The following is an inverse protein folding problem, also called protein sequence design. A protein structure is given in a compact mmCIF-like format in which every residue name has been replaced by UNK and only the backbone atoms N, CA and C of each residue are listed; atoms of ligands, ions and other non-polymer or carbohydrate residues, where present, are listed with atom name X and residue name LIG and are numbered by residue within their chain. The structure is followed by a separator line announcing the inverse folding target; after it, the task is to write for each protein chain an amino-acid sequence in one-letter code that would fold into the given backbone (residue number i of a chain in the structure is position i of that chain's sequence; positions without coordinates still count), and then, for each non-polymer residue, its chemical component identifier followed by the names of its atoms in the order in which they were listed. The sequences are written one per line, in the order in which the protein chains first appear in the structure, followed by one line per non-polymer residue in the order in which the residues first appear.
data_IF_997609055405
#
_entry.id   IF_997609055405
#
_cell.length_a   1.000
_cell.length_b   1.000
_cell.length_c   1.000
_cell.angle_alpha   90.00
_cell.angle_beta   90.00
_cell.angle_gamma   90.00
#
_symmetry.space_group_name_H-M   'P 1'
#
loop_
_entity.id
_entity.type
_entity.pdbx_description
1 polymer ?
#
# COMPACT_ATOMS: atom_id res chain seq x y z
N UNK A 1 8.89 11.53 6.86
CA UNK A 1 7.40 11.84 7.31
C UNK A 1 7.13 12.91 8.97
N UNK A 2 6.41 13.90 8.64
CA UNK A 2 6.05 14.75 9.43
C UNK A 2 5.59 14.42 10.78
N UNK A 3 5.85 13.98 12.11
CA UNK A 3 5.36 13.10 13.41
C UNK A 3 4.53 13.75 14.04
N UNK A 4 3.98 12.56 13.87
CA UNK A 4 2.33 12.86 14.82
C UNK A 4 2.47 14.01 16.41
N UNK A 5 1.68 14.48 16.07
CA UNK A 5 1.63 15.98 16.70
C UNK A 5 2.60 17.17 16.68
N UNK A 6 3.52 16.92 15.14
CA UNK A 6 3.90 18.10 14.59
C UNK A 6 3.09 19.30 13.02
N UNK A 7 2.02 18.03 13.50
CA UNK A 7 0.93 18.97 12.54
C UNK A 7 -0.44 18.70 13.70
N UNK A 8 -1.52 20.01 12.87
CA UNK A 8 -2.64 20.26 13.59
C UNK A 8 -3.77 19.96 13.14
N UNK A 9 -3.75 19.41 11.21
CA UNK A 9 -4.22 19.62 10.11
C UNK A 9 -5.59 17.99 10.47
N UNK A 10 -6.67 18.53 10.87
CA UNK A 10 -7.45 17.39 10.46
C UNK A 10 -7.48 16.67 8.67
N UNK A 11 -8.03 15.43 9.12
CA UNK A 11 -8.22 15.23 7.59
C UNK A 11 -9.33 15.66 6.21
N UNK A 12 -9.57 15.64 5.42
CA UNK A 12 -10.26 16.39 4.30
C UNK A 12 -11.35 16.05 4.52
N UNK A 13 -13.01 17.48 4.31
CA UNK A 13 -13.74 17.41 4.76
C UNK A 13 -14.78 17.41 3.43
N UNK A 14 -15.84 16.78 3.01
CA UNK A 14 -16.36 17.15 1.57
C UNK A 14 -17.14 17.81 2.08
N UNK A 15 -17.26 19.22 1.46
CA UNK A 15 -18.06 20.02 1.63
C UNK A 15 -17.73 20.74 0.40
N UNK A 16 -19.29 21.71 -0.49
CA UNK A 16 -19.14 22.23 -1.39
C UNK A 16 -19.54 23.28 -1.48
N UNK A 17 -18.40 24.46 -2.51
CA UNK A 17 -18.58 25.78 -2.44
C UNK A 17 -19.51 26.11 -2.41
N UNK A 18 -20.92 25.78 -2.70
CA UNK A 18 -22.53 26.33 -2.46
C UNK A 18 -22.87 25.82 -1.13
N UNK A 19 -22.09 25.17 -0.21
CA UNK A 19 -22.65 24.71 0.81
C UNK A 19 -22.27 25.78 1.76
N UNK A 20 -21.03 26.90 1.11
CA UNK A 20 -20.49 27.74 1.80
C UNK A 20 -21.08 29.43 1.77
N UNK A 21 -20.87 29.90 2.93
CA UNK A 21 -21.78 31.30 3.04
C UNK A 21 -20.78 31.95 4.05
N UNK A 22 -20.87 33.39 3.29
CA UNK A 22 -19.93 34.72 4.13
C UNK A 22 -20.03 34.36 5.38
N UNK A 23 -21.42 34.46 6.09
CA UNK A 23 -21.95 34.42 7.23
C UNK A 23 -21.91 33.40 8.36
N UNK A 24 -20.86 32.09 7.86
CA UNK A 24 -21.35 30.88 8.39
C UNK A 24 -19.99 31.03 9.35
N UNK A 25 -20.50 30.84 10.92
CA UNK A 25 -19.88 30.57 12.00
C UNK A 25 -19.73 28.99 12.28
N UNK A 26 -20.35 28.25 11.66
CA UNK A 26 -19.53 26.97 11.55
C UNK A 26 -20.11 26.29 10.19
N UNK A 27 -19.33 25.30 9.92
CA UNK A 27 -19.05 24.16 8.79
C UNK A 27 -20.47 23.48 8.85
N UNK A 28 -20.98 23.18 7.94
CA UNK A 28 -21.89 22.11 7.46
C UNK A 28 -21.68 21.06 7.99
N UNK A 29 -22.80 20.15 8.37
CA UNK A 29 -22.34 18.74 8.51
C UNK A 29 -22.25 18.17 7.08
N UNK A 30 -21.04 16.59 6.94
CA UNK A 30 -20.68 16.13 5.91
C UNK A 30 -21.44 15.15 5.43
N UNK A 31 -21.47 15.65 4.23
CA UNK A 31 -22.72 14.99 3.18
C UNK A 31 -22.04 13.15 3.10
N UNK A 32 -22.92 12.39 2.93
CA UNK A 32 -22.93 10.97 2.54
C UNK A 32 -22.58 10.74 1.25
N UNK A 33 -23.01 11.57 0.31
CA UNK A 33 -22.55 11.76 -1.18
C UNK A 33 -21.24 11.46 -1.63
N UNK A 34 -20.10 11.93 -0.44
CA UNK A 34 -19.28 12.20 -0.25
C UNK A 34 -18.36 10.78 -0.41
N UNK A 35 -18.90 9.32 -0.41
CA UNK A 35 -18.00 8.43 -0.53
C UNK A 35 -17.97 8.13 -2.11
N UNK A 36 -17.90 8.26 -3.01
CA UNK A 36 -17.68 7.84 -4.27
C UNK A 36 -16.36 9.22 -5.04
N UNK A 37 -16.60 10.27 -4.46
CA UNK A 37 -15.43 11.66 -4.68
C UNK A 37 -14.52 11.34 -4.82
N UNK A 38 -13.45 12.63 -5.52
CA UNK A 38 -11.90 11.90 -5.08
C UNK A 38 -11.76 12.81 -3.62
N UNK A 39 -12.58 13.77 -3.45
CA UNK A 39 -12.33 13.70 -1.57
C UNK A 39 -12.41 12.19 -1.20
N UNK A 40 -13.39 11.47 -1.26
CA UNK A 40 -13.69 10.09 -0.64
C UNK A 40 -12.58 9.42 -0.13
N UNK A 41 -12.24 9.01 -2.00
CA UNK A 41 -10.80 8.47 -2.20
C UNK A 41 -9.45 9.12 -1.21
N UNK A 42 -9.37 10.21 -1.35
CA UNK A 42 -8.52 11.12 -0.37
C UNK A 42 -8.18 10.41 0.99
N UNK A 43 -9.59 10.35 1.37
CA UNK A 43 -9.93 9.97 3.05
C UNK A 43 -9.66 8.82 2.95
N UNK A 44 -9.94 7.91 2.32
CA UNK A 44 -9.50 6.67 2.53
C UNK A 44 -8.61 6.41 2.55
N UNK A 45 -8.16 6.57 1.01
CA UNK A 45 -6.38 6.19 1.63
C UNK A 45 -5.70 7.58 2.63
N UNK A 46 -5.87 8.04 3.17
CA UNK A 46 -5.24 8.65 4.30
C UNK A 46 -4.72 8.41 5.34
N UNK A 47 -5.84 7.23 5.99
CA UNK A 47 -6.50 6.54 6.82
C UNK A 47 -5.37 5.01 6.67
N UNK A 48 -5.33 4.60 5.54
CA UNK A 48 -4.23 4.03 5.14
C UNK A 48 -2.14 4.19 5.32
N UNK A 49 -2.24 5.58 4.67
CA UNK A 49 -1.37 6.14 5.30
C UNK A 49 -0.86 6.61 6.48
N UNK A 50 -1.98 6.66 7.17
CA UNK A 50 -1.49 6.64 8.74
C UNK A 50 -1.26 5.48 9.32
N UNK A 51 -1.86 3.98 8.82
CA UNK A 51 -0.88 2.97 9.52
C UNK A 51 0.08 2.74 8.26
N UNK A 52 0.69 3.17 7.35
CA UNK A 52 1.76 2.86 6.69
C UNK A 52 2.83 3.67 7.64
N UNK A 53 2.51 5.17 8.21
CA UNK A 53 3.42 5.26 8.91
C UNK A 53 3.95 4.72 10.14
N UNK A 54 2.94 4.35 10.68
CA UNK A 54 3.53 3.32 11.76
C UNK A 54 3.73 2.47 11.32
N UNK A 55 3.27 1.43 10.21
CA UNK A 55 4.60 0.73 9.90
C UNK A 55 5.97 1.02 9.66
N UNK A 56 6.12 1.96 8.99
CA UNK A 56 7.55 2.64 8.44
C UNK A 56 8.10 3.04 9.50
N UNK A 57 7.89 3.57 10.74
CA UNK A 57 8.24 3.82 11.71
C UNK A 57 8.78 2.66 12.47
N UNK A 58 8.11 1.68 13.41
CA UNK A 58 8.47 0.39 13.29
C UNK A 58 9.47 -0.35 12.80
N UNK A 59 8.84 -0.53 11.55
CA UNK A 59 9.95 -0.75 10.77
C UNK A 59 11.78 -0.67 10.46
N UNK A 60 11.36 0.67 10.98
CA UNK A 60 13.07 1.62 11.18
C UNK A 60 13.63 1.51 12.63
N UNK A 61 12.84 1.09 13.70
CA UNK A 61 13.36 1.29 14.81
C UNK A 61 14.63 -0.02 14.70
N UNK A 62 15.44 0.34 15.32
CA UNK A 62 16.96 -0.03 15.71
C UNK A 62 16.62 -1.45 16.61
N UNK A 63 15.78 -1.12 17.61
CA UNK A 63 14.92 -2.62 17.97
C UNK A 63 13.98 -3.32 17.42
N UNK A 64 14.17 -4.51 16.81
CA UNK A 64 12.99 -4.99 16.17
C UNK A 64 11.53 -4.88 17.19
N UNK A 65 10.25 -4.69 16.56
CA UNK A 65 9.14 -4.77 17.36
C UNK A 65 8.64 -6.42 17.62
N UNK A 66 7.86 -6.82 18.70
CA UNK A 66 7.64 -8.24 18.91
C UNK A 66 6.71 -8.93 17.37
N UNK A 67 6.34 -9.79 17.30
CA UNK A 67 6.05 -10.32 16.24
C UNK A 67 4.60 -10.46 16.54
N UNK A 68 3.78 -10.15 17.97
CA UNK A 68 2.46 -10.19 18.28
C UNK A 68 2.35 -8.49 17.52
N UNK A 69 3.26 -7.63 18.05
CA UNK A 69 2.84 -6.05 17.31
C UNK A 69 2.98 -5.89 15.68
N UNK A 70 4.21 -6.74 14.73
CA UNK A 70 3.87 -6.85 13.63
C UNK A 70 2.61 -7.22 13.08
N UNK A 71 2.12 -8.33 13.39
CA UNK A 71 0.62 -9.32 13.44
C UNK A 71 -0.51 -8.04 13.95
N UNK A 72 -0.31 -7.17 15.30
CA UNK A 72 -1.56 -5.94 15.30
C UNK A 72 -1.36 -5.08 13.95
N UNK A 73 -0.36 -4.69 13.55
CA UNK A 73 -0.25 -3.64 12.77
C UNK A 73 -0.58 -4.53 11.11
N UNK A 74 -0.57 -5.56 10.97
CA UNK A 74 -1.02 -5.90 9.83
C UNK A 74 -2.62 -6.00 10.01
N UNK A 75 -3.29 -6.46 11.12
CA UNK A 75 -4.64 -6.72 11.20
C UNK A 75 -5.22 -4.99 11.27
N UNK A 76 -4.50 -4.18 11.77
CA UNK A 76 -4.90 -2.66 11.25
C UNK A 76 -5.07 -2.04 9.96
N UNK A 77 -4.11 -3.00 9.51
CA UNK A 77 -3.72 -2.57 7.96
C UNK A 77 -4.81 -3.25 6.87
N UNK A 78 -5.12 -4.68 7.63
CA UNK A 78 -6.60 -5.23 6.69
C UNK A 78 -7.86 -4.77 7.10
N UNK A 79 -8.03 -4.29 8.34
CA UNK A 79 -9.55 -3.55 8.87
C UNK A 79 -9.34 -2.21 8.32
N UNK A 80 -8.48 -1.34 7.89
CA UNK A 80 -8.78 0.04 6.76
C UNK A 80 -8.62 -0.04 5.64
N UNK A 81 -8.06 -1.61 5.31
CA UNK A 81 -8.68 -1.89 3.64
C UNK A 81 -10.54 -2.28 3.55
N UNK A 82 -10.76 -3.35 4.72
CA UNK A 82 -12.12 -3.81 4.50
C UNK A 82 -12.90 -2.62 4.95
N UNK A 83 -12.98 -1.28 5.51
CA UNK A 83 -13.35 -0.25 5.36
C UNK A 83 -13.56 0.73 4.14
N UNK A 84 -12.99 0.35 3.06
CA UNK A 84 -12.81 1.17 1.49
C UNK A 84 -14.01 0.73 0.73
N UNK A 85 -14.58 1.50 0.44
CA UNK A 85 -16.06 0.98 -0.84
C UNK A 85 -15.43 0.40 -1.74
N UNK A 86 -16.15 -0.81 -2.12
CA UNK A 86 -15.63 -1.62 -3.25
C UNK A 86 -15.61 -0.88 -4.44
N UNK A 87 -16.10 0.52 -4.94
CA UNK A 87 -15.61 1.25 -6.17
C UNK A 87 -14.05 1.27 -6.10
N UNK A 88 -13.52 1.78 -5.04
CA UNK A 88 -12.60 1.96 -4.76
C UNK A 88 -11.21 1.16 -4.49
N UNK A 89 -12.05 -0.41 -4.41
CA UNK A 89 -10.85 -1.68 -4.25
C UNK A 89 -10.36 -2.04 -5.68
N UNK A 90 -9.09 -2.15 -5.83
CA UNK A 90 -8.41 -2.68 -6.98
C UNK A 90 -8.93 -4.40 -6.96
N UNK A 91 -8.60 -5.12 -5.94
CA UNK A 91 -9.21 -6.62 -5.51
C UNK A 91 -7.96 -7.49 -6.62
N UNK A 92 -7.78 -6.82 -7.74
CA UNK A 92 -7.29 -7.65 -8.58
C UNK A 92 -6.72 -6.91 -10.13
N UNK A 93 -5.90 -7.00 -10.81
CA UNK A 93 -6.14 -6.37 -12.33
C UNK A 93 -7.10 -6.33 -13.12
N UNK A 94 -7.78 -7.86 -13.06
CA UNK A 94 -9.20 -8.06 -13.90
C UNK A 94 -9.85 -7.50 -14.02
N UNK A 95 -10.33 -6.85 -12.35
CA UNK A 95 -11.40 -5.80 -11.98
C UNK A 95 -10.79 -4.24 -12.39
N UNK A 96 -9.69 -4.01 -12.49
CA UNK A 96 -9.19 -2.49 -12.81
C UNK A 96 -10.05 -2.70 -14.26
N UNK A 97 -9.80 -3.66 -15.41
CA UNK A 97 -9.71 -3.77 -16.41
C UNK A 97 -11.21 -3.12 -17.25
N UNK A 98 -12.01 -3.85 -16.61
CA UNK A 98 -13.54 -3.33 -16.61
C UNK A 98 -13.67 -2.08 -16.38
N UNK A 99 -13.41 -1.26 -15.11
CA UNK A 99 -13.69 0.10 -14.69
C UNK A 99 -13.26 1.28 -15.64
N UNK A 100 -13.78 2.28 -15.00
CA UNK A 100 -13.41 3.59 -16.04
C UNK A 100 -11.86 4.04 -15.56
N UNK A 101 -10.85 5.21 -16.29
CA UNK A 101 -9.98 5.55 -16.14
C UNK A 101 -9.69 6.29 -14.38
N UNK A 102 -10.55 6.75 -13.76
CA UNK A 102 -11.07 7.21 -12.64
C UNK A 102 -11.10 5.98 -11.20
N UNK A 103 -11.47 4.81 -11.68
CA UNK A 103 -12.15 3.50 -10.88
C UNK A 103 -10.67 2.98 -10.94
N UNK A 104 -9.71 2.69 -11.94
CA UNK A 104 -8.37 2.37 -12.73
C UNK A 104 -7.26 3.09 -11.45
N UNK A 105 -7.37 4.13 -11.64
CA UNK A 105 -6.15 5.00 -11.07
C UNK A 105 -6.33 4.99 -9.36
N UNK A 106 -7.29 5.36 -9.10
CA UNK A 106 -8.05 5.09 -7.44
C UNK A 106 -7.51 4.03 -6.95
N UNK A 107 -8.18 2.87 -7.60
CA UNK A 107 -8.30 1.15 -7.21
C UNK A 107 -6.74 1.17 -7.14
N UNK A 108 -6.19 1.51 -7.79
CA UNK A 108 -4.41 1.05 -7.86
C UNK A 108 -3.69 1.72 -6.89
N UNK A 109 -4.44 2.97 -6.63
CA UNK A 109 -3.43 3.80 -5.75
C UNK A 109 -3.81 3.61 -4.31
N UNK A 110 -4.90 2.94 -3.94
CA UNK A 110 -4.75 2.47 -2.57
C UNK A 110 -3.93 0.88 -2.75
N UNK A 111 -4.73 0.14 -3.73
CA UNK A 111 -4.30 -1.14 -3.86
C UNK A 111 -2.38 -0.85 -3.32
N UNK A 112 -1.82 -0.28 -4.59
CA UNK A 112 -0.36 -0.19 -4.05
C UNK A 112 0.75 -0.16 -2.36
N UNK A 113 -0.65 1.03 -2.08
CA UNK A 113 -0.41 1.57 -0.31
C UNK A 113 -0.32 1.01 0.35
N UNK A 114 -1.55 -0.11 0.47
CA UNK A 114 -1.81 -1.54 1.20
C UNK A 114 -0.57 -3.00 0.86
N UNK A 115 0.09 -2.40 -0.21
CA UNK A 115 0.77 -3.93 -0.94
C UNK A 115 2.21 -3.53 -0.40
N UNK A 116 2.50 -1.93 -0.45
CA UNK A 116 3.66 -1.71 0.00
C UNK A 116 4.34 -1.58 1.59
N UNK A 117 2.65 -1.41 1.80
CA UNK A 117 2.65 -1.39 3.28
C UNK A 117 3.31 -2.90 4.28
N UNK A 118 2.29 -3.87 3.23
CA UNK A 118 2.94 -5.26 4.00
C UNK A 118 4.36 -5.61 3.17
N UNK A 119 4.74 -4.89 2.64
CA UNK A 119 5.93 -5.42 2.23
C UNK A 119 7.03 -4.54 3.22
N UNK A 120 6.74 -3.51 3.70
CA UNK A 120 7.71 -2.93 4.38
C UNK A 120 7.89 -3.38 6.23
N UNK A 121 6.56 -3.90 6.24
CA UNK A 121 6.04 -4.37 7.86
C UNK A 121 6.81 -5.81 7.74
N UNK A 122 6.56 -6.69 6.83
CA UNK A 122 7.46 -7.86 6.62
C UNK A 122 8.94 -8.65 6.23
N UNK A 123 9.09 -7.17 5.43
CA UNK A 123 10.46 -7.30 4.92
C UNK A 123 12.04 -8.03 5.75
N UNK A 124 11.69 -7.62 7.23
CA UNK A 124 12.65 -7.74 7.73
C UNK A 124 13.18 -9.30 7.96
N UNK A 125 11.74 -10.13 8.27
CA UNK A 125 11.44 -11.86 8.41
C UNK A 125 12.21 -12.38 7.01
N UNK A 126 12.40 -11.43 6.02
CA UNK A 126 13.33 -11.78 4.44
C UNK A 126 14.65 -12.04 4.85
N UNK A 127 15.56 -11.49 6.13
CA UNK A 127 16.69 -11.54 6.54
C UNK A 127 17.14 -12.04 7.80
N UNK A 128 15.81 -13.01 8.62
CA UNK A 128 16.54 -13.55 10.03
C UNK A 128 16.83 -15.20 9.42
N UNK A 129 17.44 -15.30 10.14
CA UNK A 129 18.17 -17.34 10.32
C UNK A 129 16.77 -17.87 10.21
N UNK A 130 17.12 -18.72 9.76
CA UNK A 130 15.55 -19.85 9.74
C UNK A 130 14.11 -19.43 9.26
N UNK A 131 14.22 -17.99 9.32
CA UNK A 131 12.89 -17.38 8.55
C UNK A 131 11.93 -17.97 7.95
N UNK A 132 12.08 -19.10 7.03
CA UNK A 132 11.31 -19.78 6.14
C UNK A 132 10.72 -21.13 7.02
N UNK A 133 11.39 -21.28 8.16
CA UNK A 133 10.81 -21.98 9.60
C UNK A 133 9.66 -21.51 10.17
N UNK A 134 10.25 -20.30 11.06
CA UNK A 134 10.05 -19.63 12.24
C UNK A 134 9.06 -18.46 11.84
N UNK A 135 8.88 -17.97 10.98
CA UNK A 135 8.00 -16.60 10.71
C UNK A 135 7.81 -17.03 9.01
N UNK A 136 7.13 -18.02 8.56
CA UNK A 136 6.86 -18.13 7.28
C UNK A 136 5.48 -17.41 6.78
N UNK A 137 4.62 -17.07 7.65
CA UNK A 137 3.78 -16.50 7.10
C UNK A 137 3.88 -15.03 6.83
N UNK A 138 5.01 -14.73 7.69
CA UNK A 138 5.63 -12.70 7.05
C UNK A 138 6.45 -12.92 5.95
N UNK A 139 7.01 -13.93 5.76
CA UNK A 139 7.94 -14.52 4.37
C UNK A 139 6.94 -14.68 3.38
N UNK A 140 6.06 -15.23 2.94
CA UNK A 140 4.70 -15.19 2.05
C UNK A 140 4.43 -13.91 2.19
N UNK A 141 3.71 -13.40 3.23
CA UNK A 141 2.91 -12.05 2.71
C UNK A 141 4.09 -10.94 2.42
N UNK A 142 5.24 -10.85 2.25
CA UNK A 142 6.56 -10.03 2.06
C UNK A 142 6.26 -10.56 0.42
N UNK A 143 6.52 -11.69 0.06
CA UNK A 143 7.09 -12.39 -1.23
C UNK A 143 5.20 -11.97 -1.87
N UNK A 144 4.31 -12.73 -1.63
CA UNK A 144 3.24 -12.29 -2.05
C UNK A 144 2.55 -10.90 -2.65
N UNK A 145 3.32 -10.10 -1.49
CA UNK A 145 2.68 -8.31 -2.14
C UNK A 145 3.79 -7.87 -3.07
N UNK A 146 4.79 -8.76 -2.95
CA UNK A 146 5.96 -8.25 -3.60
C UNK A 146 5.69 -8.52 -5.74
N UNK A 147 5.32 -9.61 -5.39
CA UNK A 147 4.94 -10.21 -6.93
C UNK A 147 3.75 -9.63 -7.23
N UNK A 148 2.81 -9.19 -6.22
CA UNK A 148 1.73 -8.33 -6.90
C UNK A 148 1.99 -7.01 -7.19
N UNK A 149 3.14 -6.30 -6.51
CA UNK A 149 3.63 -4.81 -7.10
C UNK A 149 3.89 -4.87 -8.58
N UNK A 150 4.36 -5.40 -8.34
CA UNK A 150 5.64 -5.89 -9.86
C UNK A 150 4.54 -6.94 -11.20
N UNK A 151 3.16 -7.18 -10.45
CA UNK A 151 2.11 -7.49 -11.67
C UNK A 151 1.66 -6.28 -12.15
N UNK A 152 1.33 -5.13 -11.24
CA UNK A 152 0.85 -3.77 -11.01
C UNK A 152 1.47 -2.89 -11.95
N UNK A 153 2.99 -2.64 -11.53
CA UNK A 153 3.92 -2.46 -12.50
C UNK A 153 3.79 -2.66 -13.90
N UNK A 154 3.81 -3.92 -14.48
CA UNK A 154 3.33 -4.54 -15.59
C UNK A 154 2.57 -3.85 -16.17
N UNK A 155 1.29 -3.76 -15.45
CA UNK A 155 -0.06 -3.91 -15.79
C UNK A 155 -0.16 -2.01 -16.40
N UNK A 156 0.52 -1.07 -15.54
CA UNK A 156 0.26 0.21 -15.43
C UNK A 156 1.30 0.58 -16.56
N UNK A 157 2.19 -0.14 -16.86
CA UNK A 157 3.38 0.78 -18.12
C UNK A 157 2.59 0.02 -19.38
N UNK A 158 1.85 -1.05 -19.39
CA UNK A 158 0.81 -1.33 -20.44
C UNK A 158 -0.20 -0.41 -21.13
N UNK A 159 -0.87 0.04 -19.81
CA UNK A 159 -1.78 1.06 -20.10
C UNK A 159 -1.48 2.56 -20.42
N UNK A 160 -0.29 2.83 -19.85
CA UNK A 160 0.40 4.31 -20.20
C UNK A 160 1.56 4.37 -21.27
N UNK A 161 0.57 2.75 -22.02
CA UNK A 161 1.83 2.73 -23.36
C UNK A 161 1.32 3.94 -24.44
N UNK A 162 1.54 4.38 -25.86
CA UNK A 162 1.00 5.13 -26.52
C UNK A 162 -0.22 4.62 -26.95
N UNK A 163 -1.26 5.23 -27.83
CA UNK A 163 -2.32 4.93 -27.86
C UNK A 163 -3.72 4.49 -26.59
N UNK A 164 -2.84 4.46 -25.69
CA UNK A 164 -3.78 3.66 -24.35
C UNK A 164 -4.71 4.78 -23.69
N UNK A 165 -5.75 4.30 -22.63
CA UNK A 165 -6.26 5.14 -22.23
C UNK A 165 -5.82 6.14 -20.86
N UNK A 166 -4.56 5.66 -20.23
CA UNK A 166 -3.69 5.99 -19.43
C UNK A 166 -2.84 6.93 -20.04
N UNK A 167 -2.23 7.11 -20.83
CA UNK A 167 -1.00 7.56 -21.89
C UNK A 167 -0.61 8.66 -21.38
N UNK A 168 -1.48 10.13 -20.83
CA UNK A 168 -0.94 11.14 -20.30
C UNK A 168 -0.72 11.43 -18.67
N UNK A 169 -0.63 9.94 -17.88
CA UNK A 169 -0.59 9.72 -16.60
C UNK A 169 0.92 9.23 -16.61
N UNK A 170 1.56 10.22 -16.22
CA UNK A 170 3.02 10.22 -16.49
C UNK A 170 3.81 9.71 -15.13
N UNK A 171 3.03 9.76 -13.53
CA UNK A 171 3.36 9.82 -12.47
C UNK A 171 3.56 8.32 -12.13
N UNK A 172 3.37 7.67 -12.89
CA UNK A 172 3.62 6.10 -12.79
C UNK A 172 4.98 5.96 -13.18
N UNK A 173 5.41 6.36 -13.80
CA UNK A 173 6.89 7.11 -14.15
C UNK A 173 7.70 7.81 -12.85
N UNK A 174 7.09 8.63 -11.57
CA UNK A 174 7.51 9.27 -10.80
C UNK A 174 8.65 8.64 -10.31
N UNK A 175 9.75 9.08 -9.83
CA UNK A 175 10.62 8.34 -8.57
C UNK A 175 9.77 8.03 -7.43
N UNK A 176 8.59 8.20 -7.20
CA UNK A 176 8.30 7.84 -5.79
C UNK A 176 7.47 6.22 -6.28
N UNK A 177 6.62 5.74 -7.49
CA UNK A 177 6.42 4.80 -7.95
C UNK A 177 7.65 3.67 -8.43
N UNK A 178 8.68 4.35 -9.29
CA UNK A 178 9.73 3.39 -9.32
C UNK A 178 10.36 2.42 -8.25
N UNK A 179 10.91 3.48 -6.53
CA UNK A 179 11.24 3.31 -5.78
C UNK A 179 10.21 1.86 -4.70
N UNK A 180 8.89 1.86 -4.84
CA UNK A 180 8.31 0.87 -4.73
C UNK A 180 8.42 -0.24 -5.73
N UNK A 181 8.82 -0.16 -6.73
CA UNK A 181 9.00 -1.28 -7.75
C UNK A 181 10.16 -1.57 -7.09
N UNK A 182 11.09 -1.18 -7.25
CA UNK A 182 12.79 -1.13 -6.76
C UNK A 182 12.87 -1.90 -5.49
N UNK A 183 11.89 -1.62 -4.82
CA UNK A 183 11.74 -2.61 -3.06
C UNK A 183 11.39 -3.76 -3.62
N UNK A 184 10.03 -3.63 -4.21
CA UNK A 184 9.67 -5.46 -4.20
C UNK A 184 10.01 -6.17 -5.07
N UNK A 185 11.06 -5.58 -5.93
CA UNK A 185 12.12 -6.87 -7.07
C UNK A 185 13.13 -6.77 -5.92
N UNK A 186 13.32 -6.27 -5.34
CA UNK A 186 14.73 -6.39 -4.18
C UNK A 186 14.33 -7.51 -3.25
N UNK A 187 13.36 -7.63 -3.01
CA UNK A 187 12.88 -8.14 -1.28
C UNK A 187 12.70 -10.13 -2.65
N UNK A 188 12.52 -9.64 -3.72
CA UNK A 188 11.99 -11.27 -4.14
C UNK A 188 13.15 -11.73 -5.20
N UNK A 189 14.00 -10.73 -5.38
CA UNK A 189 15.69 -11.10 -5.39
C UNK A 189 16.34 -11.70 -4.09
N UNK A 190 16.06 -11.09 -2.77
CA UNK A 190 16.80 -11.58 -2.06
C UNK A 190 15.73 -13.10 -1.32
N UNK A 191 14.22 -13.29 -1.98
CA UNK A 191 14.26 -14.34 -0.88
C UNK A 191 14.45 -15.57 -2.13
N UNK A 192 14.52 -15.05 -3.63
CA UNK A 192 15.52 -16.58 -4.02
C UNK A 192 16.54 -16.75 -4.06
N UNK A 193 17.49 -15.58 -3.85
CA UNK A 193 19.03 -15.76 -3.30
C UNK A 193 18.56 -16.48 -1.92
N UNK A 194 17.86 -16.62 -0.91
CA UNK A 194 17.62 -17.25 0.47
C UNK A 194 17.18 -18.79 -0.18
N UNK A 195 16.03 -19.12 -0.99
CA UNK A 195 15.96 -20.61 -1.50
C UNK A 195 17.35 -21.35 -2.25
N UNK A 196 18.01 -20.61 -3.42
CA UNK A 196 19.06 -20.78 -3.22
C UNK A 196 20.51 -21.47 -2.63
N UNK A 197 20.10 -20.89 -1.54
CA UNK A 197 21.27 -20.98 0.09
C UNK A 197 20.73 -22.25 0.49
N UNK A 198 19.48 -22.34 0.27
CA UNK A 198 19.16 -23.78 1.81
C UNK A 198 19.21 -24.85 0.07
N UNK A 199 18.88 -24.84 -1.15
CA UNK A 199 19.32 -25.69 -1.40
C UNK A 199 20.95 -26.07 -1.51
N UNK A 200 21.44 -25.32 -1.81
CA UNK A 200 22.88 -25.70 -1.55
C UNK A 200 23.64 -26.08 -0.82
N UNK A 201 22.84 -26.11 0.88
CA UNK A 201 23.44 -26.53 2.14
C UNK A 201 23.16 -27.96 1.80
N UNK A 202 24.48 -28.88 1.61
CA UNK A 202 24.78 -30.80 1.89
C UNK A 202 24.19 -30.79 3.63
N UNK A 203 23.09 -31.97 3.42
CA UNK A 203 22.37 -32.32 4.89
C UNK A 203 24.17 -32.76 5.21
N UNK A 204 24.90 -31.98 6.29
CA UNK A 204 26.19 -32.05 6.78
C UNK A 204 25.18 -32.68 8.06
N UNK A 205 24.91 -34.20 8.55
CA UNK A 205 25.34 -34.79 9.43
C UNK A 205 24.81 -34.84 10.87
N UNK A 206 23.34 -34.97 10.91
CA UNK A 206 23.45 -36.42 12.25
C UNK A 206 22.85 -37.23 11.96
#
# INVERSE_FOLDING_TARGET
MISQGMYDTKPPSHILDQDLDENMVVLPPITTDYERSAIGHATFKYRLVLIFRKIFDASNLVTPISYDEVMGLEKLLLDALEEIPEYFQARSIHVLNSGSISQKVRGFSIEMTYLKSRCFLHRKFLSEAESLQKHSYSVKACVDSSILILQYQNYMTNETAPDRPLHGMKWIASSLMTYDFLLAATLLCLYLGQLMATEGKPMLGL
#
